data_IF_296868707285
#
_entry.id   IF_296868707285
#
_cell.length_a   1.000
_cell.length_b   1.000
_cell.length_c   1.000
_cell.angle_alpha   90.00
_cell.angle_beta   90.00
_cell.angle_gamma   90.00
#
_symmetry.space_group_name_H-M   'P 1'
#
loop_
_entity.id
_entity.type
_entity.pdbx_description
1 polymer ?
#
# COMPACT_ATOMS: atom_id res chain seq x y z
N UNK A 1 -6.52 -11.31 -28.97
CA UNK A 1 -5.38 -11.89 -28.78
C UNK A 1 -5.23 -13.17 -27.76
N UNK A 2 -5.63 -13.88 -27.92
CA UNK A 2 -6.30 -14.92 -26.42
C UNK A 2 -4.77 -15.65 -26.04
N UNK A 3 -3.82 -15.19 -25.20
CA UNK A 3 -2.76 -16.07 -25.04
C UNK A 3 -2.85 -16.86 -23.56
N UNK A 4 -3.30 -18.73 -23.76
CA UNK A 4 -3.28 -19.46 -22.63
C UNK A 4 -2.05 -19.71 -21.76
N UNK A 5 -2.19 -19.17 -20.61
CA UNK A 5 -1.00 -19.15 -19.87
C UNK A 5 -1.24 -20.56 -18.92
N UNK A 6 -0.05 -21.56 -19.17
CA UNK A 6 0.03 -22.71 -18.88
C UNK A 6 1.15 -23.00 -17.88
N UNK A 7 0.95 -23.94 -16.58
CA UNK A 7 1.57 -24.49 -15.50
C UNK A 7 2.63 -25.66 -16.19
N UNK A 8 3.51 -25.41 -16.38
CA UNK A 8 4.74 -26.67 -16.76
C UNK A 8 5.28 -27.30 -15.14
N UNK A 9 5.88 -28.27 -15.38
CA UNK A 9 6.02 -29.33 -14.48
C UNK A 9 7.68 -29.70 -14.83
N UNK A 10 8.55 -30.10 -14.14
CA UNK A 10 9.59 -30.46 -14.45
C UNK A 10 9.61 -32.31 -14.68
N UNK A 11 10.08 -32.84 -15.76
CA UNK A 11 9.42 -34.35 -15.72
C UNK A 11 11.26 -35.09 -15.88
N UNK A 12 11.82 -34.50 -16.45
CA UNK A 12 13.14 -35.01 -16.53
C UNK A 12 14.50 -33.76 -16.72
N UNK A 13 15.15 -34.52 -15.66
CA UNK A 13 16.99 -33.66 -16.11
C UNK A 13 17.76 -34.41 -16.16
N UNK A 14 18.50 -33.84 -17.32
CA UNK A 14 19.76 -35.30 -17.46
C UNK A 14 21.30 -33.88 -17.46
N UNK A 15 22.49 -34.13 -16.53
CA UNK A 15 23.32 -33.56 -16.32
C UNK A 15 24.42 -34.04 -17.32
N UNK A 16 24.87 -32.74 -17.21
CA UNK A 16 25.96 -32.76 -18.22
C UNK A 16 27.28 -32.36 -17.59
N UNK A 17 28.84 -32.64 -17.86
CA UNK A 17 29.68 -32.22 -17.49
C UNK A 17 29.80 -30.35 -17.16
N UNK A 18 29.29 -29.73 -18.53
CA UNK A 18 28.89 -28.89 -18.60
C UNK A 18 27.43 -28.55 -18.97
N UNK A 19 26.62 -28.11 -17.87
CA UNK A 19 25.29 -28.17 -17.89
C UNK A 19 24.19 -28.89 -17.87
N UNK A 20 22.64 -28.93 -18.37
CA UNK A 20 22.27 -29.85 -17.81
C UNK A 20 20.79 -29.63 -19.29
N UNK A 21 20.06 -30.80 -19.20
CA UNK A 21 18.81 -30.19 -20.17
C UNK A 21 17.86 -30.98 -19.66
N UNK A 22 16.63 -29.48 -19.02
CA UNK A 22 15.83 -30.12 -18.73
C UNK A 22 14.64 -29.98 -19.20
N UNK A 23 13.87 -31.27 -19.35
CA UNK A 23 12.39 -31.62 -20.07
C UNK A 23 11.37 -31.13 -18.99
N UNK A 24 10.57 -30.17 -20.05
CA UNK A 24 8.65 -29.43 -18.88
C UNK A 24 8.29 -30.45 -19.45
N UNK A 25 7.25 -30.76 -18.80
CA UNK A 25 5.77 -30.96 -19.45
C UNK A 25 4.34 -30.12 -19.12
N UNK A 26 3.53 -29.79 -19.93
CA UNK A 26 2.67 -28.99 -19.93
C UNK A 26 1.42 -28.95 -20.89
N UNK A 27 0.19 -28.96 -19.77
CA UNK A 27 -0.95 -29.87 -20.33
C UNK A 27 -2.07 -28.61 -20.90
N UNK A 28 -2.18 -28.97 -22.18
CA UNK A 28 -3.10 -28.05 -22.42
C UNK A 28 -4.39 -28.85 -23.01
N UNK A 29 -5.58 -28.00 -22.34
CA UNK A 29 -6.70 -28.42 -22.71
C UNK A 29 -7.81 -27.58 -23.65
N UNK A 30 -7.52 -28.66 -24.79
CA UNK A 30 -8.19 -27.92 -26.16
C UNK A 30 -10.33 -28.31 -25.65
N UNK A 31 -11.20 -27.09 -25.86
CA UNK A 31 -12.06 -27.38 -26.19
C UNK A 31 -12.66 -26.27 -27.83
N UNK A 32 -13.80 -26.65 -27.81
CA UNK A 32 -14.23 -26.06 -29.42
C UNK A 32 -14.24 -24.65 -30.08
N UNK A 33 -14.52 -24.27 -28.32
CA UNK A 33 -14.79 -23.04 -28.46
C UNK A 33 -13.74 -22.28 -28.25
N UNK A 34 -12.78 -22.92 -27.47
CA UNK A 34 -11.21 -22.38 -27.40
C UNK A 34 -10.00 -23.02 -27.83
N UNK A 35 -9.41 -22.50 -29.01
CA UNK A 35 -8.23 -22.60 -29.85
C UNK A 35 -7.13 -21.46 -29.06
N UNK A 36 -6.55 -21.94 -28.57
CA UNK A 36 -5.82 -20.14 -28.25
C UNK A 36 -4.52 -20.52 -29.68
N UNK A 37 -4.20 -19.46 -30.02
CA UNK A 37 -3.32 -19.58 -31.01
C UNK A 37 -1.82 -19.20 -30.81
N UNK A 38 -1.82 -18.96 -29.18
CA UNK A 38 -0.55 -18.60 -28.67
C UNK A 38 -0.83 -19.56 -26.76
N UNK A 39 -0.10 -19.75 -26.54
CA UNK A 39 0.77 -20.26 -25.20
C UNK A 39 2.02 -19.97 -24.65
N UNK A 40 1.67 -19.43 -23.30
CA UNK A 40 2.87 -19.02 -22.44
C UNK A 40 2.98 -20.22 -21.50
N UNK A 41 4.17 -20.51 -21.41
CA UNK A 41 4.97 -21.53 -20.31
C UNK A 41 5.98 -20.21 -19.60
N UNK A 42 5.42 -19.57 -18.47
CA UNK A 42 5.84 -18.91 -17.45
C UNK A 42 6.99 -19.79 -16.46
N UNK A 43 8.22 -18.99 -16.03
CA UNK A 43 9.09 -19.77 -14.69
C UNK A 43 10.13 -20.25 -15.67
N UNK A 44 10.56 -20.44 -16.51
CA UNK A 44 11.93 -20.90 -16.88
C UNK A 44 13.42 -20.00 -16.28
N UNK A 45 13.94 -21.28 -16.13
CA UNK A 45 15.40 -20.31 -15.60
C UNK A 45 16.26 -19.11 -16.44
N UNK A 46 16.38 -18.47 -15.94
CA UNK A 46 17.56 -17.04 -16.43
C UNK A 46 18.66 -17.52 -16.96
N UNK A 47 18.57 -18.71 -16.77
CA UNK A 47 20.28 -19.43 -16.82
C UNK A 47 20.05 -19.58 -18.35
N UNK A 48 18.91 -20.06 -18.67
CA UNK A 48 18.46 -20.88 -20.32
C UNK A 48 18.97 -20.11 -21.60
N UNK A 49 19.89 -21.10 -22.02
CA UNK A 49 19.67 -20.58 -23.27
C UNK A 49 18.80 -20.70 -24.37
N UNK A 50 18.39 -18.86 -25.03
CA UNK A 50 17.15 -19.13 -25.50
C UNK A 50 16.58 -19.88 -26.83
N UNK A 51 18.26 -20.34 -27.24
CA UNK A 51 18.87 -20.46 -28.99
C UNK A 51 18.33 -21.98 -28.85
N UNK A 52 18.72 -22.53 -27.43
CA UNK A 52 18.76 -24.03 -26.61
C UNK A 52 17.12 -24.42 -26.70
N UNK A 53 15.91 -23.96 -27.05
CA UNK A 53 14.77 -24.40 -26.05
C UNK A 53 13.87 -24.90 -27.68
N UNK A 54 13.51 -25.74 -27.41
CA UNK A 54 12.38 -26.94 -28.28
C UNK A 54 11.28 -27.18 -27.97
N UNK A 55 10.45 -27.23 -28.85
CA UNK A 55 8.78 -27.55 -28.03
C UNK A 55 8.56 -28.97 -29.23
N UNK A 56 7.68 -29.76 -28.30
CA UNK A 56 7.05 -31.16 -29.10
C UNK A 56 5.64 -30.12 -28.28
N UNK A 57 4.74 -30.55 -29.43
CA UNK A 57 3.03 -30.91 -28.90
C UNK A 57 2.74 -32.20 -29.40
N UNK A 58 2.32 -33.14 -28.65
CA UNK A 58 1.78 -34.59 -28.12
C UNK A 58 0.04 -34.24 -28.15
N UNK A 59 -0.13 -35.04 -28.92
CA UNK A 59 -1.82 -35.15 -28.94
C UNK A 59 -2.38 -36.42 -29.28
N UNK A 60 -3.29 -37.17 -28.40
CA UNK A 60 -3.98 -38.55 -28.50
C UNK A 60 -5.01 -38.40 -29.51
N UNK A 61 -4.96 -37.24 -30.34
CA UNK A 61 -6.52 -37.35 -31.18
C UNK A 61 -5.90 -36.46 -32.62
N UNK A 62 -6.39 -36.97 -33.71
CA UNK A 62 -6.35 -36.83 -35.25
C UNK A 62 -6.03 -34.90 -35.42
N UNK A 63 -6.55 -34.39 -34.81
CA UNK A 63 -6.39 -33.06 -35.02
C UNK A 63 -5.03 -32.40 -33.54
N UNK A 64 -3.98 -32.52 -34.76
CA UNK A 64 -2.75 -32.36 -33.90
C UNK A 64 -2.55 -30.74 -34.10
N UNK A 65 -2.05 -29.69 -32.90
CA UNK A 65 -1.94 -28.23 -32.92
C UNK A 65 -0.63 -28.68 -33.09
N UNK A 66 0.19 -27.76 -34.26
CA UNK A 66 1.66 -27.64 -34.63
C UNK A 66 2.15 -27.10 -33.85
N UNK A 67 3.33 -27.03 -32.96
CA UNK A 67 4.03 -25.63 -33.02
C UNK A 67 4.85 -24.97 -33.84
N UNK A 68 4.65 -23.69 -34.27
CA UNK A 68 4.54 -22.84 -35.62
C UNK A 68 5.87 -21.94 -35.09
N UNK A 69 5.75 -21.05 -34.33
CA UNK A 69 7.16 -20.52 -33.57
C UNK A 69 7.22 -20.20 -31.83
N UNK A 70 8.35 -19.89 -31.69
CA UNK A 70 8.84 -20.10 -30.41
C UNK A 70 9.46 -18.60 -30.30
N UNK A 71 9.20 -18.04 -28.75
CA UNK A 71 9.93 -17.10 -28.46
C UNK A 71 10.39 -17.03 -27.09
N UNK A 72 11.22 -16.90 -26.52
CA UNK A 72 11.35 -16.77 -25.66
C UNK A 72 11.49 -14.86 -25.00
N UNK A 73 11.09 -14.92 -23.93
CA UNK A 73 11.04 -13.40 -23.51
C UNK A 73 11.03 -13.18 -21.45
N UNK A 74 10.72 -12.57 -20.76
CA UNK A 74 11.05 -12.09 -19.83
C UNK A 74 9.10 -11.90 -19.38
N UNK A 75 9.29 -12.71 -18.25
CA UNK A 75 8.08 -12.38 -17.28
C UNK A 75 8.26 -12.23 -15.61
N UNK A 76 7.33 -11.67 -15.24
CA UNK A 76 7.41 -11.74 -13.57
C UNK A 76 6.31 -12.65 -12.92
N UNK A 77 6.49 -13.69 -12.83
CA UNK A 77 5.20 -14.30 -11.92
C UNK A 77 4.53 -13.52 -10.81
N UNK A 78 2.80 -13.65 -11.14
CA UNK A 78 1.84 -12.78 -10.37
C UNK A 78 2.11 -12.68 -8.76
N UNK A 79 2.26 -11.85 -8.22
CA UNK A 79 2.70 -11.76 -7.26
C UNK A 79 1.82 -12.30 -6.08
N UNK A 80 2.14 -13.03 -5.06
CA UNK A 80 1.31 -13.70 -3.90
C UNK A 80 0.91 -12.85 -3.17
N UNK A 81 -0.42 -12.61 -3.45
CA UNK A 81 -1.43 -11.54 -2.49
C UNK A 81 -0.67 -10.05 -2.18
N UNK A 82 -1.09 -9.25 -3.17
CA UNK A 82 -0.82 -8.23 -2.93
C UNK A 82 -1.54 -7.42 -1.68
N UNK A 83 -1.07 -6.70 -0.70
CA UNK A 83 -2.51 -6.15 -0.11
C UNK A 83 -2.81 -5.25 -1.12
N UNK A 84 -4.20 -5.12 -0.66
CA UNK A 84 -5.16 -3.86 -1.19
C UNK A 84 -4.26 -2.82 -0.81
N UNK A 85 -3.82 -1.98 -1.89
CA UNK A 85 -3.65 -0.60 -1.49
C UNK A 85 -4.37 0.22 -0.85
N UNK A 86 -4.62 0.95 0.34
CA UNK A 86 -5.23 1.90 0.73
C UNK A 86 -5.58 2.70 -0.18
N UNK A 87 -6.86 3.12 0.04
CA UNK A 87 -7.71 4.74 -1.17
C UNK A 87 -6.84 5.36 -0.89
N UNK A 88 -6.76 6.27 -1.73
CA UNK A 88 -5.98 7.41 -1.76
C UNK A 88 -6.90 8.97 -1.12
N UNK A 89 -8.15 8.41 -1.24
CA UNK A 89 -9.11 8.68 -0.43
C UNK A 89 -8.85 8.79 1.45
N UNK A 90 -8.57 7.79 1.70
CA UNK A 90 -8.45 7.16 3.15
C UNK A 90 -7.40 7.84 3.90
N UNK A 91 -5.80 7.61 2.90
CA UNK A 91 -5.02 8.59 3.48
C UNK A 91 -5.20 10.06 3.47
N UNK A 92 -5.80 10.89 2.57
CA UNK A 92 -6.32 12.09 2.98
C UNK A 92 -7.15 12.68 3.83
N UNK A 93 -8.05 11.56 4.51
CA UNK A 93 -8.44 11.89 5.47
C UNK A 93 -7.94 11.87 6.68
N UNK A 94 -7.04 10.82 6.53
CA UNK A 94 -5.84 10.32 7.79
C UNK A 94 -4.78 11.19 8.15
N UNK A 95 -4.40 11.96 6.90
CA UNK A 95 -3.76 13.61 7.09
C UNK A 95 -4.77 14.80 7.37
N UNK A 96 -5.83 14.83 6.40
CA UNK A 96 -6.60 15.99 7.12
C UNK A 96 -7.12 15.38 8.95
N UNK A 97 -7.23 14.75 9.18
CA UNK A 97 -7.38 14.36 10.83
C UNK A 97 -6.63 15.02 11.87
N UNK A 98 -5.09 14.31 11.26
CA UNK A 98 -4.01 15.12 12.06
C UNK A 98 -3.58 16.51 11.78
N UNK A 99 -3.81 17.26 10.84
CA UNK A 99 -3.71 18.41 10.78
C UNK A 99 -4.89 19.15 11.37
N UNK A 100 -6.16 19.00 11.56
CA UNK A 100 -7.09 19.11 12.35
C UNK A 100 -6.73 19.31 13.55
N UNK A 101 -6.40 17.81 14.23
CA UNK A 101 -5.68 17.95 15.77
C UNK A 101 -4.96 18.99 16.18
N UNK A 102 -3.70 18.96 14.83
CA UNK A 102 -2.87 20.12 15.28
C UNK A 102 -3.02 21.39 15.77
N UNK A 103 -4.55 21.73 14.45
CA UNK A 103 -4.53 23.20 14.71
C UNK A 103 -5.84 22.86 16.00
N UNK A 104 -6.04 22.31 16.11
CA UNK A 104 -6.96 22.09 17.68
C UNK A 104 -6.39 22.44 18.80
N UNK A 105 -4.91 21.92 18.89
CA UNK A 105 -3.80 22.16 20.24
C UNK A 105 -3.06 23.50 20.34
N UNK A 106 -3.07 24.05 18.78
CA UNK A 106 -2.36 25.56 18.76
C UNK A 106 -3.61 26.63 19.21
N UNK A 107 -4.86 26.25 18.78
CA UNK A 107 -6.11 26.94 19.32
C UNK A 107 -5.84 26.58 21.02
N UNK A 108 -5.88 25.46 21.35
CA UNK A 108 -5.43 25.62 22.90
C UNK A 108 -4.65 26.15 23.56
N UNK A 109 -3.38 26.03 22.73
CA UNK A 109 -2.57 26.35 23.59
C UNK A 109 -2.26 28.16 23.62
N UNK A 110 -3.23 28.84 22.63
CA UNK A 110 -3.23 30.33 22.41
C UNK A 110 -4.48 30.62 23.64
N UNK A 111 -5.79 30.04 23.76
CA UNK A 111 -6.38 30.04 24.91
C UNK A 111 -5.71 30.03 25.86
N UNK A 112 -4.76 29.11 26.43
CA UNK A 112 -4.16 28.94 28.07
C UNK A 112 -3.01 30.87 27.76
N UNK A 113 -2.10 30.80 26.75
CA UNK A 113 -1.87 32.01 26.64
C UNK A 113 -2.56 33.09 27.05
N UNK A 114 -3.82 33.62 26.65
CA UNK A 114 -4.65 34.48 26.63
C UNK A 114 -4.88 34.39 28.09
N UNK A 115 -5.98 33.36 28.52
CA UNK A 115 -5.82 33.62 30.21
C UNK A 115 -4.64 33.54 31.35
N UNK A 116 -3.84 33.20 31.31
CA UNK A 116 -2.33 33.49 31.46
C UNK A 116 -2.48 34.97 31.39
N UNK A 117 -2.25 35.69 30.83
CA UNK A 117 -2.19 36.87 30.70
C UNK A 117 -3.31 38.08 31.63
N UNK A 118 -4.09 37.22 31.57
CA UNK A 118 -5.85 37.76 32.60
C UNK A 118 -5.09 38.30 33.82
N UNK A 119 -4.58 39.60 33.95
CA UNK A 119 -4.39 40.15 35.38
C UNK A 119 -5.59 40.35 36.10
N UNK A 120 -5.49 40.52 37.07
CA UNK A 120 -6.48 40.78 38.41
C UNK A 120 -6.05 42.32 38.49
N UNK A 121 -7.04 43.55 38.41
CA UNK A 121 -7.00 44.69 38.53
C UNK A 121 -6.06 44.77 40.22
N UNK A 122 -5.11 45.56 40.41
CA UNK A 122 -4.82 46.11 42.09
C UNK A 122 -6.20 46.95 42.80
N UNK A 123 -6.29 46.99 44.01
CA UNK A 123 -7.16 47.84 44.74
C UNK A 123 -6.93 49.43 44.26
N UNK A 124 -8.22 50.50 43.83
CA UNK A 124 -7.75 51.62 43.38
C UNK A 124 -7.17 52.51 44.44
N UNK A 125 -6.44 53.43 43.96
CA UNK A 125 -6.00 54.43 44.77
C UNK A 125 -6.79 55.05 45.86
N UNK A 126 -6.85 55.05 47.24
CA UNK A 126 -7.44 56.14 47.65
C UNK A 126 -7.04 57.87 47.83
N UNK A 127 -7.62 58.70 47.94
CA UNK A 127 -7.59 60.35 48.56
C UNK A 127 -6.73 60.17 49.86
N UNK A 128 -5.43 60.43 49.39
CA UNK A 128 -4.41 61.11 50.66
C UNK A 128 -5.40 61.33 52.04
N UNK A 129 -5.41 60.81 53.43
CA UNK A 129 -5.77 61.10 54.37
C UNK A 129 -7.12 60.76 55.21
N UNK A 130 -8.08 59.91 53.72
CA UNK A 130 -9.05 59.07 53.50
C UNK A 130 -8.71 57.80 53.79
N UNK A 131 -9.88 57.22 54.53
CA UNK A 131 -9.95 55.60 54.37
C UNK A 131 -9.52 55.08 53.35
N UNK A 132 -8.79 54.19 52.97
CA UNK A 132 -8.59 53.19 51.36
C UNK A 132 -10.16 52.85 51.13
N UNK A 133 -10.17 53.11 49.94
CA UNK A 133 -11.94 52.40 48.84
C UNK A 133 -12.16 51.09 49.61
N UNK A 134 -13.49 50.40 49.48
CA UNK A 134 -13.68 48.87 50.16
C UNK A 134 -12.69 48.20 49.38
N UNK A 135 -12.13 47.20 49.16
CA UNK A 135 -11.67 46.21 48.19
C UNK A 135 -13.21 45.35 47.54
N UNK A 136 -13.32 45.32 46.34
CA UNK A 136 -13.98 44.42 45.88
C UNK A 136 -13.15 42.81 45.73
N UNK A 137 -13.14 42.38 46.92
CA UNK A 137 -12.50 40.89 47.01
C UNK A 137 -12.93 39.45 46.51
N UNK A 138 -14.27 39.58 46.26
CA UNK A 138 -15.21 38.75 46.07
C UNK A 138 -14.67 38.74 44.47
N UNK A 139 -15.31 39.86 43.81
CA UNK A 139 -14.68 40.25 42.39
C UNK A 139 -13.60 39.32 41.83
N UNK A 140 -12.15 40.12 42.47
CA UNK A 140 -10.85 39.98 42.26
C UNK A 140 -10.77 38.37 42.30
N UNK A 141 -11.16 38.00 43.44
CA UNK A 141 -11.03 36.37 43.32
C UNK A 141 -11.77 35.39 42.51
N UNK A 142 -13.32 36.04 42.60
CA UNK A 142 -13.98 35.44 40.98
C UNK A 142 -12.92 35.39 39.79
N UNK A 143 -12.24 36.59 39.62
CA UNK A 143 -11.37 36.76 37.98
C UNK A 143 -10.37 35.41 38.38
N UNK A 144 -9.76 35.35 39.51
CA UNK A 144 -8.23 34.63 39.97
C UNK A 144 -9.13 32.82 39.51
N UNK A 145 -10.00 32.57 40.30
CA UNK A 145 -10.69 31.07 40.59
C UNK A 145 -10.65 30.90 38.67
N UNK A 146 -11.73 32.03 38.29
CA UNK A 146 -12.00 31.59 36.36
C UNK A 146 -11.24 31.40 35.79
N UNK A 147 -9.70 32.29 36.04
CA UNK A 147 -8.42 31.87 35.21
C UNK A 147 -7.92 30.72 34.90
N UNK A 148 -7.86 30.01 36.43
CA UNK A 148 -6.82 28.63 37.02
C UNK A 148 -7.80 27.96 36.79
N UNK A 149 -9.10 27.94 36.85
CA UNK A 149 -10.19 26.73 36.63
C UNK A 149 -10.44 26.47 35.15
N UNK A 150 -10.32 27.58 34.60
CA UNK A 150 -10.47 27.77 32.82
C UNK A 150 -9.03 27.09 32.49
N UNK A 151 -7.68 27.51 32.59
CA UNK A 151 -6.70 27.11 32.47
C UNK A 151 -6.82 25.57 32.69
N UNK A 152 -6.89 25.04 33.79
CA UNK A 152 -6.64 23.53 34.32
C UNK A 152 -7.91 22.52 33.57
N UNK A 153 -8.52 23.26 32.62
CA UNK A 153 -9.78 22.66 31.97
C UNK A 153 -9.11 22.38 30.38
N UNK A 154 -8.56 23.38 30.18
CA UNK A 154 -7.56 23.62 28.70
C UNK A 154 -6.88 22.47 28.77
N UNK A 155 -5.80 22.31 29.59
CA UNK A 155 -4.52 21.82 30.38
C UNK A 155 -5.46 20.15 29.95
N UNK A 156 -6.48 20.11 30.59
CA UNK A 156 -6.93 18.52 30.26
C UNK A 156 -7.26 18.25 29.03
N UNK A 157 -7.99 19.11 28.34
CA UNK A 157 -8.51 18.77 26.99
C UNK A 157 -7.53 18.68 26.33
N UNK A 158 -6.16 19.85 26.47
CA UNK A 158 -5.10 19.24 25.42
C UNK A 158 -4.28 18.00 25.96
N UNK A 159 -4.36 17.36 26.70
CA UNK A 159 -3.82 15.77 27.42
C UNK A 159 -4.47 15.14 26.08
N UNK A 160 -6.04 14.84 26.46
CA UNK A 160 -6.84 14.05 25.44
C UNK A 160 -6.48 14.61 23.74
N UNK A 161 -6.50 15.64 23.91
CA UNK A 161 -6.00 15.60 22.40
C UNK A 161 -4.84 15.21 21.72
N UNK A 162 -3.98 15.47 22.78
CA UNK A 162 -2.17 15.16 22.52
C UNK A 162 -1.76 13.40 22.06
N UNK A 163 -2.95 12.77 22.92
CA UNK A 163 -3.28 11.00 23.15
C UNK A 163 -3.72 10.95 22.07
N UNK A 164 -4.81 11.36 21.16
CA UNK A 164 -5.99 11.20 20.18
C UNK A 164 -4.63 12.02 18.64
N UNK A 165 -4.31 12.87 18.71
CA UNK A 165 -3.11 13.23 17.91
C UNK A 165 -1.90 11.93 17.82
N UNK A 166 -1.46 11.37 18.91
CA UNK A 166 -0.13 10.07 18.58
C UNK A 166 -1.23 9.44 17.96
N UNK A 167 -2.43 8.61 18.31
CA UNK A 167 -3.09 7.65 17.58
C UNK A 167 -3.41 7.92 16.37
N UNK A 168 -3.90 9.07 15.79
CA UNK A 168 -3.82 9.56 14.40
C UNK A 168 -2.71 9.60 13.69
N UNK A 169 -1.60 9.66 14.08
CA UNK A 169 -0.30 9.74 13.65
C UNK A 169 0.15 8.00 13.49
N UNK A 170 -0.02 7.45 14.34
CA UNK A 170 0.21 5.94 14.16
C UNK A 170 -0.43 5.43 13.01
N UNK A 171 -1.73 5.44 13.10
CA UNK A 171 -3.03 5.32 12.01
C UNK A 171 -2.34 5.97 10.49
N UNK A 172 -2.19 6.99 10.36
CA UNK A 172 -1.32 7.55 8.96
C UNK A 172 -0.02 6.46 8.76
N UNK A 173 0.66 6.61 9.66
CA UNK A 173 1.89 5.83 9.66
C UNK A 173 1.63 4.55 8.84
N UNK A 174 1.03 3.30 9.77
CA UNK A 174 0.78 2.14 8.86
C UNK A 174 -0.41 2.44 7.79
N UNK A 175 -1.32 3.09 7.56
CA UNK A 175 -1.75 3.64 6.03
C UNK A 175 -0.34 4.22 4.63
N UNK A 176 0.48 4.70 5.29
CA UNK A 176 1.46 4.99 4.56
C UNK A 176 2.90 3.94 4.35
N UNK A 177 2.92 3.04 5.29
CA UNK A 177 3.74 1.98 4.59
C UNK A 177 3.13 0.49 3.82
N UNK A 178 1.88 0.74 4.43
CA UNK A 178 0.59 -0.07 3.76
C UNK A 178 0.86 0.60 1.79
N UNK A 179 1.03 1.56 1.50
CA UNK A 179 0.96 2.13 0.68
C UNK A 179 2.25 2.01 -0.40
N UNK A 180 3.30 2.51 0.47
CA UNK A 180 4.48 2.01 -0.14
C UNK A 180 5.25 0.22 -0.14
N UNK A 181 4.76 -0.22 0.88
CA UNK A 181 4.74 -1.91 0.29
C UNK A 181 3.93 -2.94 -0.99
N UNK A 182 2.34 -1.83 -0.95
CA UNK A 182 1.69 -2.05 -2.40
C UNK A 182 2.66 -1.45 -3.39
N UNK A 183 2.99 -0.45 -3.58
CA UNK A 183 3.80 0.08 -4.84
C UNK A 183 5.07 -0.58 -5.21
N UNK A 184 5.88 -0.83 -4.12
CA UNK A 184 6.56 -1.82 -4.17
C UNK A 184 6.73 -3.14 -4.64
N UNK A 185 5.43 -3.73 -4.72
CA UNK A 185 4.90 -4.87 -4.78
C UNK A 185 4.20 -5.11 -6.11
N UNK A 186 4.06 -3.71 -7.18
CA UNK A 186 3.78 -3.19 -8.37
C UNK A 186 5.38 -2.96 -9.01
N UNK A 187 6.34 -2.78 -8.79
CA UNK A 187 7.77 -2.74 -9.34
C UNK A 187 8.26 -4.12 -9.29
N UNK A 188 8.28 -4.63 -10.63
CA UNK A 188 9.45 -5.82 -10.70
C UNK A 188 10.57 -5.81 -10.73
N UNK A 189 11.28 -6.40 -9.48
CA UNK A 189 12.72 -6.69 -9.25
C UNK A 189 13.28 -7.47 -10.33
N UNK A 190 14.65 -7.17 -10.47
CA UNK A 190 15.64 -8.06 -11.29
C UNK A 190 15.47 -9.51 -11.12
N UNK A 191 15.38 -9.83 -9.51
CA UNK A 191 15.61 -11.12 -8.77
C UNK A 191 14.29 -12.24 -8.80
N UNK A 192 13.14 -11.16 -8.89
CA UNK A 192 11.31 -11.98 -9.40
C UNK A 192 11.64 -12.24 -10.88
N UNK A 193 12.21 -11.40 -11.93
CA UNK A 193 12.41 -12.27 -13.67
C UNK A 193 12.55 -13.44 -13.56
N UNK A 194 11.79 -14.43 -14.44
CA UNK A 194 12.05 -15.27 -15.16
C UNK A 194 12.07 -15.46 -16.24
N UNK A 195 12.58 -16.28 -17.13
CA UNK A 195 12.01 -16.37 -18.47
C UNK A 195 10.70 -17.28 -18.62
N UNK A 196 10.15 -16.90 -20.10
CA UNK A 196 8.96 -17.42 -20.17
C UNK A 196 8.76 -17.67 -21.85
N UNK A 197 8.30 -18.87 -22.53
CA UNK A 197 8.57 -19.25 -23.83
C UNK A 197 6.60 -19.09 -24.14
N UNK A 198 6.69 -18.61 -25.16
CA UNK A 198 5.79 -17.83 -26.18
C UNK A 198 5.55 -18.98 -27.25
N UNK A 199 5.06 -19.94 -27.23
CA UNK A 199 4.66 -20.85 -28.28
C UNK A 199 3.71 -20.19 -29.02
N UNK A 200 3.79 -20.00 -30.29
CA UNK A 200 2.77 -20.15 -31.64
C UNK A 200 2.36 -21.16 -32.06
N UNK A 201 0.36 -21.76 -31.88
CA UNK A 201 -0.14 -22.86 -32.59
C UNK A 201 -0.50 -22.30 -33.68
N UNK A 202 -0.59 -23.44 -34.85
CA UNK A 202 -1.03 -23.72 -35.82
C UNK A 202 -2.39 -24.65 -36.13
N UNK A 203 -3.22 -25.09 -36.73
CA UNK A 203 -4.21 -26.02 -36.48
C UNK A 203 -4.29 -26.82 -38.20
N UNK A 204 -3.89 -27.29 -38.27
CA UNK A 204 -4.50 -28.14 -39.69
C UNK A 204 -5.32 -29.09 -39.77
N UNK A 205 -6.76 -28.85 -40.06
CA UNK A 205 -8.05 -29.63 -40.20
C UNK A 205 -9.38 -29.04 -40.14
N UNK A 206 -10.02 -28.90 -40.80
CA UNK A 206 -11.44 -28.15 -40.92
C UNK A 206 -12.00 -28.70 -39.53
N UNK A 207 -12.50 -27.46 -38.71
CA UNK A 207 -13.36 -28.12 -38.18
C UNK A 207 -14.97 -28.10 -38.48
N UNK A 208 -15.66 -29.51 -39.02
CA UNK A 208 -16.45 -29.15 -39.11
C UNK A 208 -17.44 -29.25 -37.84
N UNK A 209 -17.78 -27.95 -37.85
CA UNK A 209 -19.33 -27.98 -36.85
C UNK A 209 -20.20 -29.06 -36.75
#
# INVERSE_FOLDING_TARGET
MAIAQLTSRIDAVKIYAAGSTVTRIAELRLTPDTLPEQVEIPGLPLALDDTSVRVRVECDRDNIPIASDIRIGLAVPPPSETPNSPADEELRAAKAEVQRLEDIIALINNEIAVLSGLEVPNRPDGETGKAPPPSPISARLAIANFSDEQIRLRMQEKRETLETLRQAQEHLADLQEKQKLASTAKDARPNELRKTAIVSLSYEGEFNT
#
